data_IF_617672323894
#
_entry.id   IF_617672323894
#
_cell.length_a   1.000
_cell.length_b   1.000
_cell.length_c   1.000
_cell.angle_alpha   90.00
_cell.angle_beta   90.00
_cell.angle_gamma   90.00
#
_symmetry.space_group_name_H-M   'P 1'
#
loop_
_entity.id
_entity.type
_entity.pdbx_description
1 polymer ?
#
# COMPACT_ATOMS: atom_id res chain seq x y z
N UNK A 1 -8.42 28.60 -6.06
CA UNK A 1 -10.38 28.69 -5.52
C UNK A 1 -10.50 28.90 -4.74
N UNK A 2 -11.78 29.96 -4.35
CA UNK A 2 -11.94 30.85 -3.42
C UNK A 2 -13.68 29.93 -3.16
N UNK A 3 -13.48 29.17 -2.04
CA UNK A 3 -14.68 28.26 -1.51
C UNK A 3 -15.96 28.97 -1.27
N UNK A 4 -15.91 30.15 -0.84
CA UNK A 4 -16.79 31.08 -0.44
C UNK A 4 -17.68 31.69 -2.15
N UNK A 5 -17.04 31.67 -3.43
CA UNK A 5 -17.20 31.45 -4.53
C UNK A 5 -18.17 30.35 -5.20
N UNK A 6 -17.93 29.13 -4.36
CA UNK A 6 -18.60 28.08 -4.93
C UNK A 6 -19.86 27.78 -4.15
N UNK A 7 -19.89 28.24 -2.72
CA UNK A 7 -21.05 28.20 -1.99
C UNK A 7 -22.41 28.83 -2.57
N UNK A 8 -22.14 29.81 -3.34
CA UNK A 8 -23.03 31.05 -3.78
C UNK A 8 -23.26 30.94 -5.56
N UNK A 9 -22.79 29.74 -6.14
CA UNK A 9 -23.47 29.30 -7.31
C UNK A 9 -24.36 28.25 -7.80
N UNK A 10 -24.88 27.73 -8.55
CA UNK A 10 -25.67 26.19 -8.77
C UNK A 10 -25.03 25.38 -9.37
N UNK A 11 -24.34 26.14 -10.83
CA UNK A 11 -23.17 25.44 -11.86
C UNK A 11 -21.98 25.59 -11.46
N UNK A 12 -21.03 24.67 -11.45
CA UNK A 12 -19.60 24.66 -11.57
C UNK A 12 -19.07 24.87 -12.75
N UNK A 13 -19.57 25.24 -13.59
CA UNK A 13 -19.29 26.21 -15.13
C UNK A 13 -19.80 27.15 -15.02
N UNK A 14 -19.98 27.95 -13.77
CA UNK A 14 -20.41 29.65 -13.66
C UNK A 14 -19.08 30.10 -12.94
N UNK A 15 -18.45 29.22 -12.71
CA UNK A 15 -17.22 29.74 -11.96
C UNK A 15 -15.98 29.72 -12.62
N UNK A 16 -15.51 31.08 -13.01
CA UNK A 16 -14.33 31.38 -13.85
C UNK A 16 -13.24 31.32 -12.91
N UNK A 17 -12.36 30.36 -13.13
CA UNK A 17 -11.19 30.21 -12.51
C UNK A 17 -9.96 31.03 -12.94
N UNK A 18 -9.17 31.66 -12.92
CA UNK A 18 -7.72 32.59 -13.24
C UNK A 18 -6.97 31.63 -13.52
N UNK A 19 -6.70 31.80 -14.89
CA UNK A 19 -5.22 30.89 -15.46
C UNK A 19 -4.37 31.67 -15.73
N UNK A 20 -3.18 31.75 -14.89
CA UNK A 20 -2.06 32.49 -15.25
C UNK A 20 -0.76 31.69 -15.58
N UNK A 21 -0.18 32.38 -16.68
CA UNK A 21 1.00 31.65 -17.34
C UNK A 21 2.30 32.55 -16.78
N UNK A 22 3.10 31.44 -16.37
CA UNK A 22 4.43 32.68 -16.11
C UNK A 22 6.03 31.53 -16.19
N UNK A 23 6.97 32.10 -17.09
CA UNK A 23 7.90 31.80 -16.78
C UNK A 23 8.35 31.01 -15.66
N UNK A 24 9.31 30.39 -15.62
CA UNK A 24 9.58 29.95 -14.74
C UNK A 24 11.25 28.90 -14.73
N UNK A 25 12.12 29.18 -14.22
CA UNK A 25 13.74 28.98 -13.99
C UNK A 25 13.92 27.25 -13.11
N UNK A 26 12.30 26.78 -12.62
CA UNK A 26 12.36 25.69 -11.85
C UNK A 26 12.23 24.63 -12.76
N UNK A 27 12.51 23.45 -12.01
CA UNK A 27 12.18 22.17 -12.62
C UNK A 27 10.69 21.59 -12.54
N UNK A 28 9.79 20.82 -13.24
CA UNK A 28 9.16 20.08 -13.26
C UNK A 28 8.39 19.80 -12.01
N UNK A 29 7.19 20.46 -11.38
CA UNK A 29 6.48 19.99 -10.05
C UNK A 29 4.78 20.79 -9.88
N UNK A 30 4.31 20.65 -8.68
CA UNK A 30 3.34 21.56 -8.68
C UNK A 30 3.57 21.40 -7.27
N UNK A 31 2.93 22.92 -6.87
CA UNK A 31 2.81 23.65 -5.77
C UNK A 31 1.23 23.87 -5.31
N UNK A 32 1.10 23.32 -4.14
CA UNK A 32 -0.38 23.94 -3.95
C UNK A 32 -0.39 23.86 -2.68
N UNK A 33 -1.15 25.60 -2.40
CA UNK A 33 -1.19 26.59 -1.58
C UNK A 33 -2.50 26.68 -1.10
N UNK A 34 -2.90 26.23 0.40
CA UNK A 34 -4.10 26.21 0.95
C UNK A 34 -3.98 27.49 2.29
N UNK A 35 -4.99 28.66 1.59
CA UNK A 35 -4.90 29.47 2.75
C UNK A 35 -6.46 29.09 3.23
N UNK A 36 -6.55 29.24 4.47
CA UNK A 36 -7.87 29.62 5.43
C UNK A 36 -7.66 30.70 6.19
N UNK A 37 -8.92 31.20 6.03
CA UNK A 37 -9.10 32.12 7.53
C UNK A 37 -10.11 31.26 8.31
N UNK A 38 -9.29 31.03 9.61
CA UNK A 38 -9.28 30.24 10.51
C UNK A 38 -10.44 30.80 11.51
N UNK A 39 -11.91 30.26 11.25
CA UNK A 39 -12.54 30.39 12.48
C UNK A 39 -12.00 30.41 14.08
N UNK A 40 -12.18 30.82 15.07
CA UNK A 40 -11.61 29.93 16.52
C UNK A 40 -12.27 28.32 16.74
N UNK A 41 -12.66 27.86 15.87
CA UNK A 41 -13.06 26.22 15.85
C UNK A 41 -12.12 25.62 15.14
N UNK A 42 -11.57 26.05 13.44
CA UNK A 42 -11.02 25.35 12.44
C UNK A 42 -9.63 25.28 12.88
N UNK A 43 -8.76 24.23 13.66
CA UNK A 43 -7.24 24.59 14.02
C UNK A 43 -6.47 23.29 13.05
N UNK A 44 -6.14 23.58 12.66
CA UNK A 44 -5.13 22.17 12.68
C UNK A 44 -4.17 22.03 13.42
N UNK A 45 -4.85 21.18 14.55
CA UNK A 45 -4.47 20.52 15.28
C UNK A 45 -3.07 19.09 15.24
N UNK A 46 -2.88 18.99 16.39
CA UNK A 46 -1.43 18.10 15.71
C UNK A 46 -2.27 16.51 14.90
N UNK A 47 -3.74 16.27 15.88
CA UNK A 47 -4.23 14.97 15.01
C UNK A 47 -4.62 15.24 13.77
N UNK A 48 -4.87 16.33 13.40
CA UNK A 48 -5.58 16.91 12.08
C UNK A 48 -4.36 17.04 10.94
N UNK A 49 -2.93 17.20 11.04
CA UNK A 49 -1.87 17.06 10.57
C UNK A 49 -1.37 15.84 10.49
N UNK A 50 -1.25 15.30 11.90
CA UNK A 50 -1.36 13.48 11.38
C UNK A 50 -1.53 12.88 10.89
N UNK A 51 -3.05 12.94 10.28
CA UNK A 51 -3.58 12.42 9.95
C UNK A 51 -3.33 12.76 8.01
N UNK A 52 -3.48 14.06 7.87
CA UNK A 52 -2.45 14.71 6.49
C UNK A 52 -1.45 13.87 6.09
N UNK A 53 -0.46 13.79 6.74
CA UNK A 53 0.62 13.01 6.50
C UNK A 53 0.29 11.88 6.30
N UNK A 54 -0.36 11.05 7.57
CA UNK A 54 -0.48 9.42 6.83
C UNK A 54 -1.07 9.47 5.65
N UNK A 55 -2.50 10.74 4.76
CA UNK A 55 -2.96 10.19 4.02
C UNK A 55 -1.80 10.35 2.89
N UNK A 56 -0.79 11.40 2.71
CA UNK A 56 -0.35 11.60 1.70
C UNK A 56 1.32 10.22 1.80
N UNK A 57 1.51 10.00 3.02
CA UNK A 57 1.88 8.66 3.09
C UNK A 57 1.73 7.63 2.36
N UNK A 58 0.69 7.40 1.56
CA UNK A 58 -0.03 6.54 0.90
C UNK A 58 -0.13 6.84 -0.81
N UNK A 59 0.06 8.01 -0.94
CA UNK A 59 0.44 8.37 -2.15
C UNK A 59 1.78 7.76 -2.53
N UNK A 60 2.62 7.68 -1.93
CA UNK A 60 4.01 7.33 -2.50
C UNK A 60 4.44 5.84 -2.21
N UNK A 61 4.64 5.21 -3.43
CA UNK A 61 4.80 3.75 -3.32
C UNK A 61 6.18 3.59 -2.10
N UNK A 62 6.23 2.94 -1.84
CA UNK A 62 7.09 2.05 -0.53
C UNK A 62 8.51 1.81 -1.24
N UNK A 63 8.62 1.80 -2.35
CA UNK A 63 10.04 1.58 -3.06
C UNK A 63 9.99 2.45 -3.81
N UNK A 64 10.76 3.90 -4.52
CA UNK A 64 10.82 4.10 -5.55
C UNK A 64 12.09 3.65 -6.67
N UNK A 65 11.55 3.53 -7.74
CA UNK A 65 12.42 3.58 -8.52
C UNK A 65 13.42 4.48 -9.41
N UNK A 66 14.67 4.50 -9.21
CA UNK A 66 15.47 5.61 -9.45
C UNK A 66 15.25 7.04 -10.35
N UNK A 67 13.78 6.38 -11.20
CA UNK A 67 13.97 7.09 -12.39
C UNK A 67 12.78 8.06 -12.15
N UNK A 68 11.98 7.68 -11.14
CA UNK A 68 10.55 8.19 -10.54
C UNK A 68 10.67 8.61 -9.30
N UNK A 69 11.05 9.86 -8.91
CA UNK A 69 11.08 10.04 -8.07
C UNK A 69 10.43 11.12 -7.61
N UNK A 70 9.21 10.93 -7.36
CA UNK A 70 7.74 11.97 -7.01
C UNK A 70 8.26 11.95 -5.53
N UNK A 71 8.66 13.40 -4.76
CA UNK A 71 8.75 13.95 -3.83
C UNK A 71 7.54 14.81 -2.97
N UNK A 72 7.12 14.21 -1.90
CA UNK A 72 6.10 15.10 -1.55
C UNK A 72 6.45 15.80 -0.45
N UNK A 73 6.40 17.66 -0.22
CA UNK A 73 7.17 18.51 0.61
C UNK A 73 5.97 18.74 1.28
N UNK A 74 5.52 18.48 2.84
CA UNK A 74 4.76 19.04 3.54
C UNK A 74 5.27 20.52 4.03
N UNK A 75 4.25 21.75 3.75
CA UNK A 75 4.81 22.80 4.79
C UNK A 75 3.90 23.53 5.28
N UNK A 76 4.36 24.08 6.50
CA UNK A 76 3.26 24.56 7.27
C UNK A 76 3.76 26.09 7.65
N UNK A 77 2.87 27.34 7.09
CA UNK A 77 3.64 28.40 7.45
C UNK A 77 2.93 29.63 7.99
N UNK A 78 3.01 30.06 9.17
CA UNK A 78 2.03 31.15 10.21
C UNK A 78 1.08 30.24 10.80
N UNK A 79 1.51 29.17 11.29
CA UNK A 79 0.70 28.39 11.94
C UNK A 79 1.18 28.34 13.39
N UNK A 80 -0.21 28.71 14.21
CA UNK A 80 -0.55 29.06 15.75
C UNK A 80 -0.06 27.70 16.27
N UNK A 81 0.85 27.00 16.35
CA UNK A 81 1.28 25.67 17.65
C UNK A 81 1.92 26.57 18.30
N UNK A 82 1.96 26.30 19.77
CA UNK A 82 3.12 27.14 20.72
C UNK A 82 4.10 27.46 20.49
N UNK A 83 4.89 26.99 19.58
CA UNK A 83 6.29 26.90 18.88
C UNK A 83 5.84 27.45 17.45
N UNK A 84 6.44 28.43 17.31
CA UNK A 84 6.23 29.37 16.00
C UNK A 84 7.45 29.19 14.85
N UNK A 85 7.47 28.09 14.80
CA UNK A 85 8.67 27.78 13.20
C UNK A 85 7.86 27.04 12.23
N UNK A 86 7.99 27.70 10.79
CA UNK A 86 8.01 27.21 9.95
C UNK A 86 8.43 25.87 9.57
N UNK A 87 7.17 25.09 9.66
CA UNK A 87 7.61 23.13 9.57
C UNK A 87 7.76 22.99 8.19
N UNK A 88 8.49 23.05 7.36
CA UNK A 88 8.84 21.77 5.73
C UNK A 88 9.73 20.39 6.22
N UNK A 89 8.67 19.54 5.77
CA UNK A 89 9.21 18.17 5.88
C UNK A 89 9.08 17.51 4.49
N UNK A 90 9.62 16.31 4.20
CA UNK A 90 9.52 15.54 2.95
C UNK A 90 8.92 14.28 3.64
N UNK A 91 7.66 14.24 3.00
CA UNK A 91 6.70 12.69 3.46
C UNK A 91 7.41 11.74 3.19
N UNK A 92 8.03 10.78 3.77
CA UNK A 92 8.95 9.53 3.29
C UNK A 92 7.49 8.41 3.56
N UNK A 93 8.14 7.34 2.96
CA UNK A 93 7.34 6.11 3.13
C UNK A 93 7.43 5.16 4.92
N UNK A 94 6.39 5.00 4.82
CA UNK A 94 6.22 4.02 6.23
C UNK A 94 7.27 2.55 6.84
N UNK A 95 8.05 2.99 7.85
CA UNK A 95 9.24 2.35 8.08
C UNK A 95 9.10 0.77 8.08
N UNK A 96 7.62 0.36 8.69
CA UNK A 96 7.32 -1.02 8.66
C UNK A 96 7.28 -1.45 7.37
N UNK A 97 7.69 -1.42 6.39
CA UNK A 97 8.27 -1.91 4.87
C UNK A 97 9.03 -2.89 5.31
N UNK A 98 10.44 -2.34 5.76
CA UNK A 98 11.12 -3.33 6.07
C UNK A 98 11.03 -4.02 6.70
N UNK A 99 9.98 -4.38 7.96
CA UNK A 99 10.05 -4.91 8.71
C UNK A 99 9.40 -6.17 8.73
N UNK A 100 9.17 -6.56 7.36
CA UNK A 100 8.10 -7.90 6.74
C UNK A 100 8.10 -9.10 7.96
N UNK A 101 7.84 -10.05 7.65
CA UNK A 101 8.11 -11.43 8.05
C UNK A 101 8.23 -12.54 6.92
N UNK A 102 7.72 -12.09 5.42
CA UNK A 102 7.51 -12.96 4.65
C UNK A 102 7.51 -11.84 3.47
N UNK A 103 8.26 -12.16 2.07
CA UNK A 103 8.32 -10.96 1.02
C UNK A 103 8.24 -12.10 -0.58
N UNK A 104 6.81 -11.42 -1.23
CA UNK A 104 7.77 -11.58 -2.76
C UNK A 104 7.87 -10.71 -3.59
N UNK A 105 8.58 -10.21 -4.30
CA UNK A 105 8.69 -9.60 -5.39
C UNK A 105 9.14 -9.55 -6.25
N UNK A 106 9.54 -9.04 -7.76
CA UNK A 106 9.82 -9.10 -9.06
C UNK A 106 9.12 -9.03 -10.21
N UNK A 107 9.71 -8.85 -11.48
CA UNK A 107 9.08 -8.34 -12.84
C UNK A 107 8.14 -9.22 -13.51
N UNK A 108 7.31 -9.14 -14.22
CA UNK A 108 6.56 -10.27 -15.24
C UNK A 108 6.29 -9.49 -16.28
N UNK A 109 7.14 -10.06 -17.44
CA UNK A 109 6.91 -9.22 -18.78
C UNK A 109 5.45 -9.66 -19.14
N UNK A 110 4.92 -8.96 -20.45
CA UNK A 110 3.75 -9.11 -20.82
C UNK A 110 3.45 -10.55 -21.31
N UNK A 111 4.61 -11.03 -21.66
CA UNK A 111 4.30 -12.11 -21.91
C UNK A 111 3.97 -13.31 -20.95
N UNK A 112 3.86 -13.03 -19.78
CA UNK A 112 3.61 -13.76 -18.10
C UNK A 112 4.83 -14.60 -17.53
N UNK A 113 6.17 -14.15 -18.14
CA UNK A 113 7.13 -14.70 -17.48
C UNK A 113 8.26 -13.56 -17.14
N UNK A 114 8.71 -13.89 -16.11
CA UNK A 114 9.68 -13.48 -14.87
C UNK A 114 9.76 -13.89 -14.06
N UNK A 115 10.86 -13.59 -12.98
CA UNK A 115 11.62 -14.16 -11.64
C UNK A 115 11.16 -13.45 -10.46
N UNK A 116 10.38 -13.81 -9.70
CA UNK A 116 9.98 -14.02 -8.49
C UNK A 116 11.35 -14.38 -7.50
N UNK A 117 11.03 -13.15 -6.62
CA UNK A 117 11.91 -13.64 -5.24
C UNK A 117 11.06 -14.05 -4.20
N UNK A 118 11.05 -14.92 -3.62
CA UNK A 118 10.71 -15.06 -2.43
C UNK A 118 11.62 -14.60 -1.35
N UNK A 119 11.04 -14.20 -0.25
CA UNK A 119 12.38 -13.86 1.32
C UNK A 119 11.46 -14.02 2.47
N UNK A 120 12.23 -15.11 3.59
CA UNK A 120 11.33 -15.41 4.74
C UNK A 120 12.53 -14.61 5.75
N UNK A 121 12.07 -13.93 6.23
CA UNK A 121 13.06 -13.20 7.30
C UNK A 121 12.76 -14.07 9.18
N UNK A 122 12.14 -14.85 8.79
CA UNK A 122 11.53 -15.61 10.51
C UNK A 122 13.04 -16.80 10.05
N UNK A 123 13.75 -17.13 9.26
CA UNK A 123 14.79 -18.04 9.10
C UNK A 123 16.10 -17.37 9.26
N UNK A 124 16.55 -18.26 10.89
CA UNK A 124 17.94 -17.00 10.71
C UNK A 124 19.22 -16.78 9.78
N UNK A 125 19.64 -15.58 9.35
CA UNK A 125 19.69 -14.79 8.23
C UNK A 125 19.03 -15.14 7.22
N UNK A 126 17.92 -15.15 7.39
CA UNK A 126 16.96 -15.29 6.35
C UNK A 126 17.14 -16.37 5.44
N UNK A 127 16.00 -16.39 4.35
CA UNK A 127 15.95 -17.13 2.93
C UNK A 127 15.78 -16.65 2.25
N UNK A 128 16.19 -16.75 0.96
CA UNK A 128 15.94 -16.22 -0.52
C UNK A 128 15.65 -17.27 -1.40
N UNK A 129 14.38 -17.45 -2.07
CA UNK A 129 14.13 -18.00 -3.27
C UNK A 129 14.47 -17.56 -4.53
N UNK A 130 14.52 -17.61 -5.58
CA UNK A 130 14.21 -17.18 -6.79
C UNK A 130 13.74 -18.03 -7.80
N UNK A 131 11.94 -17.95 -7.90
CA UNK A 131 10.88 -18.85 -9.13
C UNK A 131 11.34 -18.28 -10.06
N UNK A 132 11.33 -18.98 -11.07
CA UNK A 132 10.88 -18.65 -12.78
C UNK A 132 9.53 -19.05 -12.33
N UNK A 133 8.66 -17.95 -13.43
CA UNK A 133 7.24 -17.69 -13.06
C UNK A 133 7.31 -17.64 -14.81
N UNK A 134 6.08 -18.65 -15.40
CA UNK A 134 5.27 -18.36 -16.77
C UNK A 134 3.60 -18.76 -16.33
N UNK A 135 2.75 -17.55 -16.64
CA UNK A 135 1.29 -17.49 -16.23
C UNK A 135 0.62 -17.55 -17.92
N UNK A 136 1.80 -17.07 -19.12
CA UNK A 136 0.78 -16.79 -20.39
C UNK A 136 0.61 -15.65 -20.79
N UNK A 137 0.32 -15.29 -21.53
CA UNK A 137 0.68 -13.76 -21.53
C UNK A 137 -0.34 -13.16 -20.46
N UNK A 138 -0.11 -12.12 -19.95
CA UNK A 138 -0.84 -11.55 -18.84
C UNK A 138 -2.32 -10.67 -19.12
N UNK A 139 -2.29 -10.30 -20.28
CA UNK A 139 -3.61 -9.79 -20.44
C UNK A 139 -3.83 -8.27 -19.84
N UNK A 140 -2.92 -7.50 -18.94
CA UNK A 140 -2.56 -6.70 -18.50
C UNK A 140 -1.57 -5.58 -18.56
N UNK A 141 -0.77 -6.14 -19.71
CA UNK A 141 0.89 -5.91 -19.75
C UNK A 141 1.75 -6.18 -18.67
N UNK A 142 2.65 -5.42 -18.66
CA UNK A 142 3.82 -6.02 -17.90
C UNK A 142 3.73 -5.25 -16.18
N UNK A 143 4.30 -6.29 -14.97
CA UNK A 143 3.95 -5.88 -13.97
C UNK A 143 5.10 -5.66 -13.14
N UNK A 144 5.48 -4.88 -12.05
CA UNK A 144 6.59 -5.06 -10.95
C UNK A 144 5.59 -4.70 -9.95
N UNK A 145 6.05 -5.90 -8.84
CA UNK A 145 5.19 -6.54 -7.76
C UNK A 145 6.14 -6.61 -6.79
N UNK A 146 5.96 -5.91 -5.27
CA UNK A 146 6.37 -5.87 -3.87
C UNK A 146 5.34 -6.49 -3.13
N UNK A 147 5.39 -7.11 -2.66
CA UNK A 147 3.98 -7.62 -1.41
C UNK A 147 4.60 -8.18 -0.37
N UNK A 148 4.53 -7.49 1.01
CA UNK A 148 4.96 -7.79 2.18
C UNK A 148 4.10 -8.71 3.16
N UNK A 149 4.54 -9.38 3.91
CA UNK A 149 3.48 -10.18 5.18
C UNK A 149 3.78 -10.13 6.04
N UNK A 150 2.61 -10.00 6.88
CA UNK A 150 3.39 -9.60 8.90
C UNK A 150 2.56 -10.99 9.03
N UNK A 151 3.20 -11.43 10.18
CA UNK A 151 2.21 -12.65 10.98
C UNK A 151 1.78 -11.89 12.39
N UNK A 152 0.49 -11.72 12.46
CA UNK A 152 -0.64 -11.44 14.19
C UNK A 152 -0.83 -12.15 14.71
N UNK A 153 -0.13 -13.39 14.96
CA UNK A 153 -0.16 -13.50 16.46
C UNK A 153 0.96 -12.81 17.51
N UNK A 154 0.64 -13.12 18.79
CA UNK A 154 1.42 -12.72 19.48
C UNK A 154 2.75 -12.46 19.60
N UNK A 155 3.49 -13.29 19.49
CA UNK A 155 4.94 -13.25 19.38
C UNK A 155 5.42 -12.88 17.85
N UNK A 156 4.56 -13.18 17.22
CA UNK A 156 5.02 -12.27 15.83
C UNK A 156 4.98 -10.97 15.97
N UNK A 157 3.79 -10.34 16.48
CA UNK A 157 3.94 -8.76 17.08
C UNK A 157 5.03 -8.19 17.88
N UNK A 158 5.46 -9.47 18.99
CA UNK A 158 6.31 -8.85 19.62
C UNK A 158 7.92 -9.28 18.85
N UNK A 159 8.02 -10.15 17.96
CA UNK A 159 9.29 -9.92 17.13
C UNK A 159 9.18 -8.61 16.25
N UNK A 160 8.07 -8.21 15.73
CA UNK A 160 8.46 -6.86 14.67
C UNK A 160 8.56 -6.05 15.68
N UNK A 161 7.75 -5.48 16.82
CA UNK A 161 8.66 -4.25 17.78
C UNK A 161 9.95 -4.35 17.92
N UNK A 162 10.62 -5.68 18.25
CA UNK A 162 11.99 -6.38 18.24
C UNK A 162 12.67 -5.92 17.26
N UNK A 163 12.73 -5.78 16.17
CA UNK A 163 12.92 -5.52 15.31
C UNK A 163 13.02 -3.76 14.60
N UNK A 164 12.54 -3.36 15.73
CA UNK A 164 13.01 -1.67 15.63
C UNK A 164 11.34 -1.01 15.21
N UNK A 165 10.43 -1.67 15.24
CA UNK A 165 9.11 -0.98 14.74
C UNK A 165 8.71 0.33 15.99
N UNK A 166 8.82 1.49 15.23
CA UNK A 166 8.89 2.72 15.85
C UNK A 166 7.63 3.32 15.00
N UNK A 167 7.17 4.06 16.15
CA UNK A 167 5.80 5.40 15.35
C UNK A 167 6.59 6.57 14.57
N UNK A 168 5.52 7.62 13.96
CA UNK A 168 5.90 8.71 12.92
C UNK A 168 6.82 9.60 13.67
N UNK A 169 7.23 9.47 15.44
CA UNK A 169 7.74 10.14 15.89
C UNK A 169 8.90 9.52 16.52
N UNK A 170 9.48 8.49 15.76
CA UNK A 170 10.78 7.59 16.25
C UNK A 170 10.57 7.09 17.56
N UNK A 171 9.40 6.55 18.36
CA UNK A 171 9.19 6.34 19.41
C UNK A 171 8.55 5.01 18.86
N UNK A 172 9.49 4.36 20.40
CA UNK A 172 9.14 2.72 20.09
C UNK A 172 7.33 2.41 20.47
N UNK A 173 6.76 0.96 19.70
CA UNK A 173 5.51 1.36 20.06
C UNK A 173 5.15 0.16 20.75
N UNK A 174 4.26 -0.41 21.45
CA UNK A 174 3.65 -0.76 22.08
C UNK A 174 2.75 -1.68 21.33
N UNK A 175 2.89 -3.35 21.68
CA UNK A 175 1.74 -4.25 20.84
C UNK A 175 0.15 -3.44 20.49
N UNK A 176 -0.54 -2.99 20.90
CA UNK A 176 -1.64 -2.34 20.71
C UNK A 176 -1.29 -1.31 19.64
N UNK A 177 -0.06 -0.50 19.75
CA UNK A 177 0.01 0.65 18.47
C UNK A 177 0.53 -0.10 17.34
N UNK A 178 1.50 -1.25 17.55
CA UNK A 178 1.86 -2.12 16.28
C UNK A 178 0.65 -2.61 15.68
N UNK A 179 0.09 -3.24 16.25
CA UNK A 179 -1.19 -3.98 15.50
C UNK A 179 -2.57 -2.80 14.79
N UNK A 180 -1.94 -1.35 15.51
CA UNK A 180 -3.16 -0.51 14.58
C UNK A 180 -2.68 0.15 13.62
N UNK A 181 -1.00 0.11 13.51
CA UNK A 181 -0.19 0.63 12.69
C UNK A 181 -0.35 -0.43 11.48
N UNK A 182 -0.34 -1.33 12.09
CA UNK A 182 -0.35 -2.54 10.90
C UNK A 182 -2.05 -2.42 10.10
N UNK A 183 -2.93 -2.09 10.71
CA UNK A 183 -4.63 -1.87 10.09
C UNK A 183 -4.40 -0.58 9.36
N UNK A 184 -3.65 0.62 9.92
CA UNK A 184 -3.78 1.46 9.21
C UNK A 184 -2.97 1.56 7.54
N UNK A 185 -1.85 0.79 7.56
CA UNK A 185 -0.94 0.06 6.43
C UNK A 185 -1.14 -0.52 5.47
N UNK A 186 -2.01 -1.39 6.03
CA UNK A 186 -2.36 -2.21 5.03
C UNK A 186 -3.15 -2.25 3.95
N UNK A 187 -2.57 -3.05 2.82
CA UNK A 187 -3.09 -3.35 1.63
C UNK A 187 -2.41 -3.20 0.35
N UNK A 188 -2.70 -3.52 -0.68
CA UNK A 188 -1.63 -3.92 -2.33
C UNK A 188 -1.96 -2.98 -2.97
N UNK A 189 -1.57 -1.55 -2.89
CA UNK A 189 -1.54 -0.23 -3.96
C UNK A 189 -1.58 -0.53 -5.19
N UNK A 190 -2.17 -0.31 -6.35
CA UNK A 190 -1.73 -0.22 -7.56
C UNK A 190 -1.38 1.13 -7.76
N UNK A 191 0.42 1.36 -8.77
CA UNK A 191 0.55 2.64 -8.99
C UNK A 191 0.81 2.20 -10.66
N UNK A 192 0.98 3.67 -11.44
CA UNK A 192 0.78 3.98 -12.77
C UNK A 192 1.76 5.31 -12.51
N UNK A 193 2.81 5.17 -12.75
CA UNK A 193 4.41 6.84 -13.12
C UNK A 193 4.05 7.07 -11.94
N UNK A 194 4.67 6.30 -10.59
CA UNK A 194 4.28 6.65 -9.33
C UNK A 194 3.72 7.70 -8.36
N UNK A 195 2.34 7.21 -9.26
CA UNK A 195 1.00 7.75 -8.49
C UNK A 195 -0.13 6.00 -8.80
N UNK A 196 -0.28 6.26 -7.28
CA UNK A 196 -1.32 5.35 -6.26
C UNK A 196 -2.84 5.79 -7.22
N UNK A 197 -2.94 4.62 -7.64
CA UNK A 197 -4.86 4.16 -8.34
C UNK A 197 -5.73 4.41 -7.17
N UNK A 198 -6.04 5.23 -6.20
CA UNK A 198 -7.31 5.01 -5.64
C UNK A 198 -8.46 4.46 -6.07
N UNK A 199 -9.34 3.44 -5.18
CA UNK A 199 -9.15 3.17 -3.80
C UNK A 199 -8.15 1.68 -3.58
N UNK A 200 -7.32 1.66 -4.91
CA UNK A 200 -6.66 0.04 -5.27
C UNK A 200 -5.86 0.06 -3.34
N UNK A 201 -6.28 -1.01 -2.75
CA UNK A 201 -4.82 -0.93 -1.62
C UNK A 201 -5.37 -0.02 -0.10
N UNK A 202 -6.27 0.53 0.08
CA UNK A 202 -7.17 1.68 1.02
C UNK A 202 -7.55 0.09 1.64
N UNK A 203 -7.24 0.30 2.81
CA UNK A 203 -7.78 -0.92 3.74
C UNK A 203 -8.67 -1.52 3.93
N UNK A 204 -10.12 -0.52 3.76
CA UNK A 204 -11.17 -1.33 3.58
C UNK A 204 -12.05 -1.73 2.18
N UNK A 205 -10.60 -1.51 0.97
CA UNK A 205 -11.22 -2.00 -0.01
C UNK A 205 -10.06 -3.14 -0.19
N UNK A 206 -10.32 -4.29 -0.20
CA UNK A 206 -9.98 -5.53 -0.47
C UNK A 206 -10.34 -5.99 -2.01
N UNK A 207 -9.78 -5.56 -2.87
CA UNK A 207 -9.61 -5.81 -4.06
C UNK A 207 -9.67 -7.25 -5.02
N UNK A 208 -8.61 -7.83 -3.89
CA UNK A 208 -8.04 -8.67 -4.33
C UNK A 208 -8.86 -10.10 -3.75
N UNK A 209 -9.54 -9.83 -3.06
CA UNK A 209 -10.65 -10.63 -2.16
C UNK A 209 -9.76 -11.21 -1.43
N UNK A 210 -9.04 -11.44 -0.86
CA UNK A 210 -7.85 -11.58 0.22
C UNK A 210 -8.87 -12.39 1.78
N UNK A 211 -9.62 -11.89 2.04
CA UNK A 211 -10.51 -11.74 3.17
C UNK A 211 -11.19 -13.16 2.80
N UNK A 212 -12.16 -13.23 2.23
CA UNK A 212 -12.99 -14.12 1.39
C UNK A 212 -12.15 -15.37 1.23
N UNK A 213 -10.91 -15.02 0.69
CA UNK A 213 -10.45 -16.81 0.43
C UNK A 213 -9.89 -16.96 2.19
N UNK A 214 -9.34 -16.30 2.81
CA UNK A 214 -9.24 -16.98 4.02
C UNK A 214 -9.91 -17.18 4.59
N UNK A 215 -11.74 -16.36 4.94
CA UNK A 215 -12.34 -17.24 5.71
C UNK A 215 -12.80 -18.96 5.41
N UNK A 216 -12.64 -19.31 4.04
CA UNK A 216 -12.39 -20.74 3.93
C UNK A 216 -10.97 -21.52 4.13
N UNK A 217 -9.84 -21.03 3.95
CA UNK A 217 -8.83 -21.54 4.21
C UNK A 217 -7.88 -21.16 5.23
N UNK A 218 -8.28 -20.36 6.83
CA UNK A 218 -7.46 -19.66 7.30
C UNK A 218 -6.28 -19.68 7.96
N UNK A 219 -5.57 -20.77 7.81
CA UNK A 219 -4.37 -21.25 7.81
C UNK A 219 -3.36 -21.60 7.04
N UNK A 220 -3.91 -21.54 5.45
CA UNK A 220 -3.13 -21.83 4.63
C UNK A 220 -3.04 -20.13 3.53
N UNK A 221 -4.43 -19.67 3.78
CA UNK A 221 -5.05 -18.06 2.85
C UNK A 221 -4.17 -17.05 4.16
N UNK A 222 -3.84 -15.44 3.66
CA UNK A 222 -3.40 -14.37 4.29
C UNK A 222 -4.42 -13.49 3.87
N UNK A 223 -5.31 -12.35 5.10
CA UNK A 223 -5.88 -11.95 5.11
C UNK A 223 -5.66 -10.71 4.41
N UNK A 224 -6.02 -9.09 4.16
CA UNK A 224 -5.74 -8.18 3.56
C UNK A 224 -5.30 -7.32 4.58
N UNK A 225 -5.49 -7.98 6.33
CA UNK A 225 -4.93 -7.01 7.27
C UNK A 225 -3.69 -7.33 7.62
N UNK A 226 -3.17 -8.41 6.99
CA UNK A 226 -1.49 -9.06 7.26
C UNK A 226 -0.63 -8.70 5.95
N UNK A 227 -0.75 -7.93 4.76
CA UNK A 227 -0.02 -7.71 3.65
C UNK A 227 0.03 -5.95 3.45
N UNK A 228 1.12 -5.45 2.92
CA UNK A 228 1.33 -4.14 2.86
C UNK A 228 2.15 -4.55 1.52
N UNK A 229 1.65 -4.14 0.28
CA UNK A 229 2.65 -3.83 -0.80
C UNK A 229 2.21 -3.29 -2.03
N UNK A 230 2.95 -3.02 -3.13
CA UNK A 230 2.20 -2.55 -3.83
C UNK A 230 2.32 -3.26 -5.88
N UNK A 231 1.82 -2.54 -6.95
CA UNK A 231 1.69 -3.40 -8.46
C UNK A 231 2.01 -2.54 -8.99
N UNK A 232 3.25 -2.21 -9.50
CA UNK A 232 3.35 -1.06 -10.55
C UNK A 232 2.83 -1.70 -11.82
N UNK A 233 2.28 -0.70 -12.46
CA UNK A 233 1.34 -1.08 -14.19
C UNK A 233 1.85 -0.04 -15.25
N UNK A 234 2.25 -0.63 -16.43
CA UNK A 234 2.18 0.30 -17.14
C UNK A 234 1.17 1.35 -17.21
N UNK A 235 1.80 2.09 -18.53
CA UNK A 235 0.16 3.05 -19.46
C UNK A 235 -0.78 2.28 -19.76
N UNK A 236 -1.68 3.25 -19.78
CA UNK A 236 -2.68 2.75 -20.34
C UNK A 236 -3.25 1.88 -21.63
N UNK A 237 -2.55 2.56 -22.52
CA UNK A 237 -1.55 1.80 -24.04
C UNK A 237 -1.79 0.81 -24.01
N UNK A 238 -0.48 0.44 -23.14
CA UNK A 238 0.20 -1.05 -23.28
C UNK A 238 -0.69 -2.00 -22.27
N UNK A 239 -0.95 -1.63 -21.22
CA UNK A 239 -1.49 -2.47 -20.16
C UNK A 239 -3.49 -2.95 -20.60
N UNK A 240 -4.24 -1.95 -21.59
CA UNK A 240 -5.22 -1.87 -21.06
C UNK A 240 -6.44 -1.38 -20.10
N UNK A 241 -5.35 -1.42 -18.86
CA UNK A 241 -5.86 -1.19 -17.62
C UNK A 241 -6.50 0.72 -17.78
N UNK A 242 -7.72 0.43 -18.16
CA UNK A 242 -8.13 2.06 -17.98
C UNK A 242 -8.86 2.53 -16.51
N UNK A 243 -8.57 3.81 -16.02
CA UNK A 243 -8.77 4.45 -14.86
C UNK A 243 -10.33 5.08 -15.39
N UNK A 244 -11.47 4.79 -14.49
CA UNK A 244 -12.45 5.75 -14.87
C UNK A 244 -12.32 7.28 -14.62
N UNK A 245 -13.27 7.63 -15.19
CA UNK A 245 -13.59 9.22 -15.36
C UNK A 245 -13.31 10.08 -13.68
N UNK A 246 -14.28 9.33 -12.73
CA UNK A 246 -14.12 9.96 -11.10
C UNK A 246 -12.75 9.72 -10.88
N UNK A 247 -11.96 9.20 -11.29
CA UNK A 247 -10.61 8.32 -10.62
C UNK A 247 -10.72 7.90 -9.66
N UNK A 248 -11.81 7.09 -9.34
CA UNK A 248 -12.31 6.20 -8.14
C UNK A 248 -11.81 4.50 -8.48
N UNK A 249 -10.78 4.89 -9.35
CA UNK A 249 -10.24 3.29 -9.34
C UNK A 249 -9.93 2.99 -11.21
N UNK A 250 -9.79 1.97 -11.73
CA UNK A 250 -9.82 0.99 -12.56
C UNK A 250 -11.22 0.62 -12.88
N UNK A 251 -11.86 1.01 -14.31
CA UNK A 251 -12.49 0.00 -14.95
C UNK A 251 -12.79 -1.64 -14.87
N UNK A 252 -13.52 -2.07 -14.33
CA UNK A 252 -14.10 -3.26 -14.21
C UNK A 252 -14.07 -4.22 -15.53
N UNK A 253 -12.88 -4.35 -16.62
CA UNK A 253 -12.70 -4.39 -17.55
C UNK A 253 -11.48 -6.38 -17.88
N UNK A 254 -11.54 -6.91 -18.85
CA UNK A 254 -10.37 -7.76 -18.81
C UNK A 254 -9.31 -7.45 -18.71
N UNK A 255 -8.18 -6.48 -18.73
CA UNK A 255 -7.41 -6.07 -18.25
C UNK A 255 -7.16 -5.91 -16.56
N UNK A 256 -8.34 -5.68 -15.91
CA UNK A 256 -8.00 -5.72 -14.73
C UNK A 256 -8.22 -7.16 -13.73
N UNK A 257 -8.91 -7.87 -14.71
CA UNK A 257 -9.77 -8.92 -14.55
C UNK A 257 -8.19 -9.81 -13.89
N UNK A 258 -7.70 -9.61 -15.38
CA UNK A 258 -6.29 -10.15 -15.92
C UNK A 258 -5.24 -9.70 -14.52
N UNK A 259 -5.51 -7.95 -14.40
CA UNK A 259 -4.28 -7.96 -12.90
C UNK A 259 -4.53 -8.75 -11.78
N UNK A 260 -6.05 -8.80 -11.51
CA UNK A 260 -6.38 -9.50 -10.06
C UNK A 260 -6.15 -11.34 -10.25
N UNK A 261 -6.45 -11.47 -11.53
CA UNK A 261 -5.51 -13.04 -11.32
C UNK A 261 -4.10 -13.83 -11.39
N UNK A 262 -3.47 -12.50 -12.04
CA UNK A 262 -2.25 -12.44 -11.83
C UNK A 262 -1.58 -12.49 -10.69
N UNK A 263 -1.92 -11.17 -10.02
CA UNK A 263 -1.65 -11.04 -8.49
C UNK A 263 -2.15 -11.85 -7.37
N UNK A 264 -3.03 -12.27 -7.81
CA UNK A 264 -3.78 -13.33 -7.02
C UNK A 264 -2.75 -15.06 -6.82
N UNK A 265 -2.12 -15.42 -8.08
CA UNK A 265 -1.02 -15.98 -8.56
C UNK A 265 -0.22 -15.80 -8.25
N UNK A 266 0.37 -14.80 -7.84
CA UNK A 266 1.62 -14.60 -7.19
C UNK A 266 1.64 -14.53 -6.05
N UNK A 267 0.42 -14.33 -4.97
CA UNK A 267 0.50 -14.43 -3.53
C UNK A 267 0.23 -15.72 -3.39
N UNK A 268 -0.32 -16.70 -4.03
CA UNK A 268 -0.80 -18.40 -4.01
C UNK A 268 1.14 -18.29 -3.67
N UNK A 269 1.89 -18.49 -4.55
CA UNK A 269 3.40 -18.43 -4.29
C UNK A 269 3.54 -18.62 -3.26
N UNK A 270 3.57 -17.05 -2.40
CA UNK A 270 4.09 -16.54 -1.29
C UNK A 270 3.11 -17.61 0.25
N UNK A 271 2.13 -17.94 0.00
CA UNK A 271 1.02 -18.16 0.55
C UNK A 271 1.51 -19.96 1.05
N UNK A 272 1.81 -20.36 -0.52
CA UNK A 272 2.35 -22.24 -0.23
C UNK A 272 3.98 -21.94 0.64
N UNK A 273 4.56 -21.08 0.33
CA UNK A 273 6.10 -21.61 1.14
C UNK A 273 5.97 -21.04 2.45
N UNK A 274 5.04 -20.16 2.72
CA UNK A 274 5.00 -19.31 4.03
C UNK A 274 4.06 -20.54 4.75
N UNK A 275 3.15 -21.42 4.36
CA UNK A 275 2.47 -22.22 4.58
C UNK A 275 3.13 -23.37 5.25
N UNK A 276 3.73 -24.15 4.36
CA UNK A 276 4.84 -24.95 4.44
C UNK A 276 5.84 -24.45 5.37
N UNK A 277 6.36 -23.40 5.65
CA UNK A 277 7.24 -22.95 6.37
C UNK A 277 6.60 -23.06 8.39
N UNK A 278 5.49 -22.74 7.86
CA UNK A 278 4.78 -22.22 9.20
C UNK A 278 4.22 -24.13 9.81
N UNK A 279 4.04 -24.80 9.15
CA UNK A 279 3.61 -25.96 9.44
C UNK A 279 5.07 -26.88 10.00
N UNK A 280 6.41 -26.41 9.32
CA UNK A 280 7.40 -27.31 9.50
C UNK A 280 7.67 -26.81 11.23
N UNK A 281 7.39 -24.94 11.57
CA UNK A 281 7.79 -24.95 12.41
C UNK A 281 7.02 -25.08 13.64
N UNK A 282 5.85 -26.13 13.27
CA UNK A 282 4.88 -25.91 14.31
C UNK A 282 3.76 -24.64 14.58
N UNK A 283 3.79 -23.45 14.23
CA UNK A 283 3.24 -22.30 14.00
C UNK A 283 1.68 -22.25 13.93
N UNK A 284 1.71 -23.01 12.91
CA UNK A 284 0.46 -23.56 12.44
C UNK A 284 -0.60 -24.36 13.32
N UNK A 285 -1.74 -24.15 13.99
CA UNK A 285 -2.48 -24.74 14.67
C UNK A 285 -3.00 -25.93 13.71
N UNK A 286 -2.91 -27.06 13.45
CA UNK A 286 -3.77 -27.88 12.91
C UNK A 286 -5.16 -27.67 12.80
N UNK A 287 -6.17 -27.28 11.83
CA UNK A 287 -7.06 -26.87 11.41
C UNK A 287 -7.94 -28.38 11.97
N UNK A 288 -8.59 -28.26 12.83
CA UNK A 288 -10.03 -29.57 13.26
C UNK A 288 -10.21 -30.60 12.89
N UNK A 289 -10.34 -30.07 11.13
CA UNK A 289 -10.69 -30.63 10.21
C UNK A 289 -10.09 -31.69 9.52
N UNK A 290 -8.54 -31.46 9.81
CA UNK A 290 -7.44 -31.88 9.11
C UNK A 290 -7.08 -33.19 10.39
N UNK A 291 -7.49 -32.74 11.82
CA UNK A 291 -7.41 -33.88 12.71
C UNK A 291 -8.41 -35.15 12.88
N UNK A 292 -9.66 -34.18 12.67
CA UNK A 292 -10.45 -35.51 12.01
C UNK A 292 -11.00 -36.55 11.23
N UNK A 293 -9.97 -36.03 10.17
CA UNK A 293 -9.23 -36.54 8.49
C UNK A 293 -8.31 -37.68 8.88
N UNK A 294 -7.47 -37.64 9.73
CA UNK A 294 -6.15 -38.60 10.67
C UNK A 294 -6.58 -39.39 11.40
N UNK A 295 -7.60 -38.98 12.46
CA UNK A 295 -8.14 -39.81 13.17
C UNK A 295 -9.32 -41.15 13.01
N UNK A 296 -9.59 -41.05 11.25
CA UNK A 296 -10.93 -41.44 10.93
C UNK A 296 -9.87 -42.47 10.10
N UNK A 297 -8.85 -42.32 10.26
CA UNK A 297 -8.02 -43.52 8.94
C UNK A 297 -6.91 -44.43 9.96
N UNK A 298 -7.34 -44.54 11.39
CA UNK A 298 -6.77 -45.86 12.46
C UNK A 298 -7.87 -46.68 12.56
#
# INVERSE_FOLDING_TARGET
>A
LDWNKLADVEYLDQIKIPINTRKTDSTSGTKLIIHSQLSENDYWDEDAIRKLRFELKKLIPPKQEDNDQFHIILSFEDFYLEKSDNISEEIKPYPILDLYDYRISGKIGRDGRGNITYENKKIKNGAKEIIPVNYGETGCGALNIDIRVYDRDKDAIEQLISRGLKDEHDNYVNKLQARQLLNDVNGIGVYRNGFRIRPLGDPDFDWLKLNEQRVQRPSFKIGSNQVVGYVHIQSEELSGLEEKSARDGLKNNEAYRALVNITQKIILELEQRRYIFRKKMEISRPSKKIENQLNGLY
#
